data_IF_302185155786
#
_entry.id   IF_302185155786
#
_cell.length_a   1.000
_cell.length_b   1.000
_cell.length_c   1.000
_cell.angle_alpha   90.00
_cell.angle_beta   90.00
_cell.angle_gamma   90.00
#
_symmetry.space_group_name_H-M   'P 1'
#
loop_
_entity.id
_entity.type
_entity.pdbx_description
1 polymer ?
#
# COMPACT_ATOMS: atom_id res chain seq x y z
N UNK A 1 24.09 46.72 -22.05
CA UNK A 1 24.68 47.11 -20.60
C UNK A 1 25.30 46.15 -19.96
N UNK A 2 26.74 46.22 -19.63
CA UNK A 2 27.61 45.22 -18.56
C UNK A 2 27.14 45.44 -17.49
N UNK A 3 26.75 44.52 -16.82
CA UNK A 3 25.96 43.77 -15.52
C UNK A 3 27.39 43.66 -14.82
N UNK A 4 27.89 45.18 -13.50
CA UNK A 4 29.57 44.86 -13.04
C UNK A 4 29.08 43.27 -12.29
N UNK A 5 30.24 42.57 -11.86
CA UNK A 5 30.76 41.79 -11.11
C UNK A 5 29.97 41.99 -9.69
N UNK A 6 29.39 43.08 -8.70
CA UNK A 6 29.30 43.09 -7.92
C UNK A 6 27.56 43.43 -7.49
N UNK A 7 26.89 43.43 -8.94
CA UNK A 7 25.60 43.94 -8.96
C UNK A 7 25.63 42.28 -9.19
N UNK A 8 25.99 41.37 -9.88
CA UNK A 8 25.39 40.01 -10.25
C UNK A 8 25.70 39.33 -8.34
N UNK A 9 26.87 40.11 -7.97
CA UNK A 9 27.04 38.83 -6.83
C UNK A 9 25.87 39.68 -5.65
N UNK A 10 25.53 40.42 -6.03
CA UNK A 10 24.45 41.17 -5.06
C UNK A 10 22.90 40.27 -5.27
N UNK A 11 22.73 40.29 -6.61
CA UNK A 11 21.12 39.14 -7.24
C UNK A 11 21.61 37.70 -6.35
N UNK A 12 22.52 37.56 -6.91
CA UNK A 12 22.91 35.75 -6.37
C UNK A 12 22.48 36.01 -5.08
N UNK A 13 22.79 37.10 -4.31
CA UNK A 13 22.99 36.89 -2.60
C UNK A 13 20.76 37.24 -1.98
N UNK A 14 20.38 37.92 -2.91
CA UNK A 14 18.68 38.21 -2.75
C UNK A 14 18.26 37.23 -3.32
N UNK A 15 18.75 36.02 -4.18
CA UNK A 15 18.12 35.24 -4.54
C UNK A 15 18.07 33.87 -4.15
N UNK A 16 19.55 33.55 -3.09
CA UNK A 16 19.83 32.91 -2.44
C UNK A 16 18.72 33.00 -0.90
N UNK A 17 18.62 34.30 -0.87
CA UNK A 17 18.13 34.21 0.86
C UNK A 17 16.34 34.29 0.67
N UNK A 18 16.02 34.78 -0.24
CA UNK A 18 14.17 34.74 -1.01
C UNK A 18 13.96 33.06 -1.35
N UNK A 19 14.97 32.86 -2.00
CA UNK A 19 14.89 30.77 -1.86
C UNK A 19 14.67 30.23 -0.51
N UNK A 20 15.90 30.56 0.03
CA UNK A 20 15.17 30.15 1.82
C UNK A 20 14.33 30.46 2.32
N UNK A 21 13.84 31.10 2.20
CA UNK A 21 12.86 31.81 2.99
C UNK A 21 11.75 31.19 2.25
N UNK A 22 11.65 30.80 1.02
CA UNK A 22 10.41 30.33 0.47
C UNK A 22 10.43 28.78 0.86
N UNK A 23 11.49 28.60 0.68
CA UNK A 23 11.56 26.59 1.03
C UNK A 23 11.18 26.79 2.34
N UNK A 24 11.78 27.81 3.47
CA UNK A 24 11.24 27.32 4.67
C UNK A 24 9.74 27.69 5.15
N UNK A 25 9.33 28.55 4.55
CA UNK A 25 7.89 29.37 4.12
C UNK A 25 7.00 27.66 3.64
N UNK A 26 7.27 27.14 2.43
CA UNK A 26 6.79 26.03 2.41
C UNK A 26 6.61 24.26 2.30
N UNK A 27 8.36 24.35 3.26
CA UNK A 27 8.19 23.08 3.84
C UNK A 27 8.58 23.51 5.25
N UNK A 28 8.16 24.38 6.46
CA UNK A 28 9.00 24.81 7.25
C UNK A 28 8.59 23.86 8.29
N UNK A 29 8.42 22.34 8.17
CA UNK A 29 8.59 21.29 8.96
C UNK A 29 9.20 20.34 8.04
N UNK A 30 10.20 19.22 8.96
CA UNK A 30 10.70 18.25 8.55
C UNK A 30 12.29 18.38 7.37
N UNK A 31 12.53 19.89 7.16
CA UNK A 31 13.34 20.16 6.29
C UNK A 31 14.51 19.11 6.23
N UNK A 32 15.18 18.56 7.38
CA UNK A 32 16.36 18.08 7.21
C UNK A 32 16.24 16.51 6.04
N UNK A 33 14.68 16.22 6.28
CA UNK A 33 13.97 15.26 6.36
C UNK A 33 13.73 14.91 4.66
N UNK A 34 13.34 16.00 4.67
CA UNK A 34 12.78 16.41 2.97
C UNK A 34 14.53 16.59 2.14
N UNK A 35 15.43 17.15 2.70
CA UNK A 35 16.89 17.14 1.88
C UNK A 35 17.18 15.52 1.47
N UNK A 36 16.83 14.89 2.37
CA UNK A 36 17.30 13.28 2.20
C UNK A 36 16.67 12.52 1.37
N UNK A 37 15.09 13.40 1.34
CA UNK A 37 13.94 12.75 0.27
C UNK A 37 14.87 13.09 -0.98
N UNK A 38 15.39 14.98 -1.23
CA UNK A 38 15.83 15.26 -2.48
C UNK A 38 17.01 14.53 -3.20
N UNK A 39 17.57 14.22 -1.85
CA UNK A 39 19.03 13.53 -2.69
C UNK A 39 18.71 12.08 -2.85
N UNK A 40 18.20 11.70 -2.53
CA UNK A 40 17.22 9.81 -3.00
C UNK A 40 16.82 10.38 -4.42
N UNK A 41 15.60 11.02 -4.49
CA UNK A 41 15.07 11.65 -5.84
C UNK A 41 16.35 11.92 -7.39
N UNK A 42 17.27 12.28 -6.60
CA UNK A 42 18.65 12.41 -7.70
C UNK A 42 19.09 11.19 -8.18
N UNK A 43 19.00 9.97 -7.72
CA UNK A 43 19.43 8.88 -8.54
C UNK A 43 18.74 8.46 -9.45
N UNK A 44 19.61 8.04 -10.49
CA UNK A 44 19.21 7.76 -11.85
C UNK A 44 18.03 6.91 -12.33
N UNK A 45 17.25 5.92 -11.26
CA UNK A 45 16.50 5.03 -11.16
C UNK A 45 15.50 6.11 -11.62
N UNK A 46 14.88 7.07 -11.22
CA UNK A 46 13.81 8.57 -10.65
C UNK A 46 13.91 8.90 -11.91
N UNK A 47 15.14 8.93 -13.29
CA UNK A 47 14.70 9.69 -13.94
C UNK A 47 13.34 9.34 -15.07
N UNK A 48 13.03 10.07 -15.29
CA UNK A 48 10.94 9.83 -16.67
C UNK A 48 12.30 8.62 -17.41
N UNK A 49 11.52 7.76 -18.07
CA UNK A 49 11.79 7.06 -19.04
C UNK A 49 10.61 7.07 -19.62
N UNK A 50 10.65 6.85 -21.38
CA UNK A 50 9.22 6.85 -22.36
C UNK A 50 9.64 5.55 -22.67
N UNK A 51 8.17 5.43 -23.54
CA UNK A 51 8.17 4.34 -25.06
C UNK A 51 8.63 2.73 -23.53
N UNK A 52 8.10 3.01 -23.01
CA UNK A 52 8.44 1.72 -21.87
C UNK A 52 6.50 1.09 -22.39
N UNK A 53 7.05 -0.71 -22.48
CA UNK A 53 5.77 -1.66 -22.44
C UNK A 53 5.46 -1.95 -20.68
N UNK A 54 3.89 -2.33 -21.08
CA UNK A 54 3.48 -2.17 -19.36
C UNK A 54 4.06 -2.85 -18.58
N UNK A 55 4.61 -4.00 -18.68
CA UNK A 55 5.45 -5.03 -18.08
C UNK A 55 7.26 -4.10 -17.71
N UNK A 56 7.65 -3.47 -18.15
CA UNK A 56 8.55 -2.45 -18.02
C UNK A 56 8.23 -1.71 -16.96
N UNK A 57 6.84 -0.95 -17.31
CA UNK A 57 6.34 0.35 -16.39
C UNK A 57 6.79 -0.21 -15.56
N UNK A 58 5.47 -1.03 -15.02
CA UNK A 58 5.21 -1.94 -13.64
C UNK A 58 6.68 -2.43 -13.03
N UNK A 59 7.61 -3.07 -13.58
CA UNK A 59 8.73 -3.49 -12.85
C UNK A 59 9.52 -2.38 -12.35
N UNK A 60 9.81 -0.93 -13.27
CA UNK A 60 10.00 -0.10 -12.99
C UNK A 60 9.78 0.96 -11.97
N UNK A 61 8.33 0.72 -12.00
CA UNK A 61 7.90 1.09 -10.35
C UNK A 61 8.35 0.20 -9.23
N UNK A 62 8.31 -0.74 -9.40
CA UNK A 62 8.73 -2.12 -7.90
C UNK A 62 10.03 -2.11 -8.05
N UNK A 63 11.03 -1.78 -8.82
CA UNK A 63 12.57 -1.12 -8.34
C UNK A 63 12.42 -0.10 -7.60
N UNK A 64 11.76 1.20 -8.21
CA UNK A 64 11.66 2.17 -7.44
C UNK A 64 11.39 2.40 -5.45
N UNK A 65 10.15 1.53 -5.50
CA UNK A 65 9.31 1.26 -4.39
C UNK A 65 10.60 0.40 -3.80
N UNK A 66 11.16 -0.17 -4.25
CA UNK A 66 12.65 -1.11 -3.18
C UNK A 66 13.49 0.35 -3.24
N UNK A 67 13.69 0.66 -3.81
CA UNK A 67 14.73 1.91 -3.61
C UNK A 67 14.59 2.90 -2.53
N UNK A 68 12.90 3.59 -2.36
CA UNK A 68 12.86 3.88 -1.52
C UNK A 68 12.66 3.05 0.06
N UNK A 69 12.22 1.92 0.09
CA UNK A 69 12.31 1.47 0.84
C UNK A 69 13.69 1.24 1.72
N UNK A 70 14.93 0.80 1.03
CA UNK A 70 16.16 0.54 1.26
C UNK A 70 16.67 1.80 2.13
N UNK A 71 15.95 3.12 1.33
CA UNK A 71 17.07 4.37 1.96
C UNK A 71 15.89 4.65 3.63
N UNK A 72 14.99 3.63 4.19
CA UNK A 72 14.39 3.73 5.43
C UNK A 72 14.15 5.33 5.91
N UNK A 73 13.29 5.90 5.20
CA UNK A 73 12.97 7.23 5.52
C UNK A 73 11.62 7.63 5.37
N UNK A 74 10.78 6.16 5.80
CA UNK A 74 9.62 6.14 6.01
C UNK A 74 9.55 4.66 6.77
N UNK A 75 8.57 4.45 7.90
CA UNK A 75 8.17 2.98 8.22
C UNK A 75 5.99 3.58 8.44
N UNK A 76 6.17 2.02 8.38
CA UNK A 76 4.65 1.73 9.29
C UNK A 76 4.21 2.17 10.29
N UNK A 77 5.13 2.15 11.09
CA UNK A 77 5.70 2.42 12.66
C UNK A 77 5.43 4.28 12.97
N UNK A 78 6.02 4.60 11.97
CA UNK A 78 5.35 6.54 11.65
C UNK A 78 3.91 7.17 11.99
N UNK A 79 2.85 6.00 11.81
CA UNK A 79 1.42 6.40 12.26
C UNK A 79 1.34 6.90 12.90
N UNK A 80 2.23 5.97 14.54
CA UNK A 80 1.88 6.31 15.79
C UNK A 80 3.03 7.44 15.92
N UNK A 81 4.46 7.34 15.80
CA UNK A 81 5.57 7.26 16.27
C UNK A 81 5.78 8.92 15.68
N UNK A 82 5.73 9.20 14.39
CA UNK A 82 5.95 10.55 13.58
C UNK A 82 5.10 10.81 12.25
N UNK A 83 3.51 10.98 12.72
CA UNK A 83 2.86 11.01 11.38
C UNK A 83 2.95 12.33 10.45
N UNK A 84 3.50 13.31 10.87
CA UNK A 84 4.25 14.14 9.75
C UNK A 84 4.77 14.06 8.62
N UNK A 85 5.46 12.42 8.98
CA UNK A 85 6.48 11.73 8.16
C UNK A 85 5.92 11.12 7.08
N UNK A 86 4.60 10.78 6.84
CA UNK A 86 3.67 9.78 6.36
C UNK A 86 3.28 11.44 5.45
N UNK A 87 2.84 12.20 5.78
CA UNK A 87 2.77 13.51 4.46
C UNK A 87 3.64 14.15 4.10
N UNK A 88 5.03 13.77 4.16
CA UNK A 88 6.36 14.19 3.90
C UNK A 88 6.49 13.42 3.01
N UNK A 89 6.39 11.81 3.39
CA UNK A 89 6.88 11.00 2.17
C UNK A 89 5.87 10.95 0.52
N UNK A 90 4.60 11.31 0.96
CA UNK A 90 3.72 11.25 0.32
C UNK A 90 4.07 12.85 -0.93
N UNK A 91 4.49 13.93 -0.35
CA UNK A 91 4.63 14.52 -1.21
C UNK A 91 6.08 14.65 -1.62
N UNK A 92 6.75 13.95 -1.38
CA UNK A 92 7.61 14.01 -1.94
C UNK A 92 7.83 12.90 -3.32
N UNK A 93 7.32 11.77 -2.86
CA UNK A 93 7.13 11.05 -3.75
C UNK A 93 6.27 11.17 -5.21
N UNK A 94 4.94 11.91 -4.88
CA UNK A 94 4.11 12.93 -5.75
C UNK A 94 4.73 14.06 -7.01
N UNK A 95 5.82 14.52 -6.30
CA UNK A 95 6.84 15.53 -7.57
C UNK A 95 7.34 14.62 -8.49
N UNK A 96 7.77 13.51 -8.35
CA UNK A 96 8.82 12.98 -8.60
C UNK A 96 7.91 11.79 -9.70
N UNK A 97 6.98 10.59 -9.12
CA UNK A 97 5.67 10.02 -10.02
C UNK A 97 4.68 9.62 -9.33
N UNK A 98 3.72 9.50 -9.75
CA UNK A 98 2.27 9.85 -9.37
C UNK A 98 2.17 8.07 -9.00
N UNK A 99 2.47 7.41 -10.31
CA UNK A 99 2.63 6.08 -10.08
C UNK A 99 3.07 5.17 -8.78
N UNK A 100 4.34 5.95 -8.67
CA UNK A 100 5.45 5.24 -7.53
C UNK A 100 4.39 5.96 -6.31
N UNK A 101 4.40 6.84 -6.41
CA UNK A 101 2.99 7.64 -5.15
C UNK A 101 2.11 6.93 -4.58
N UNK A 102 1.22 6.49 -5.74
CA UNK A 102 0.00 5.75 -5.32
C UNK A 102 0.32 3.92 -4.65
N UNK A 103 1.57 3.73 -5.53
CA UNK A 103 2.44 2.12 -4.99
C UNK A 103 2.66 2.32 -3.84
N UNK A 104 3.07 3.41 -3.20
CA UNK A 104 3.47 3.73 -1.91
C UNK A 104 2.39 3.68 -0.99
N UNK A 105 1.36 4.50 -1.43
CA UNK A 105 0.08 4.59 -0.29
C UNK A 105 -0.39 3.37 -0.33
N UNK A 106 -0.17 2.69 -1.33
CA UNK A 106 -1.51 1.19 -1.06
C UNK A 106 -0.48 0.75 0.01
N UNK A 107 0.68 0.19 -0.53
CA UNK A 107 1.99 -0.65 0.50
C UNK A 107 1.56 -0.12 1.70
N UNK A 108 1.93 1.63 2.16
CA UNK A 108 2.23 1.40 3.89
C UNK A 108 0.92 2.41 4.18
N UNK A 109 0.21 2.85 3.32
CA UNK A 109 -1.01 3.51 4.11
C UNK A 109 -2.52 2.61 4.24
N UNK A 110 -2.88 2.19 3.06
CA UNK A 110 -4.11 1.29 3.05
C UNK A 110 -3.54 -0.48 3.92
N UNK A 111 -2.58 -0.65 3.12
CA UNK A 111 -2.11 -1.99 3.94
C UNK A 111 -1.38 -1.92 5.11
N UNK A 112 -0.61 -1.31 5.29
CA UNK A 112 0.50 -0.64 6.61
C UNK A 112 -0.43 -0.34 7.48
N UNK A 113 -1.23 0.90 6.87
CA UNK A 113 -2.20 1.78 7.63
C UNK A 113 -3.69 0.79 8.32
N UNK A 114 -3.94 -0.36 7.98
CA UNK A 114 -4.56 -1.07 8.49
C UNK A 114 -4.41 -1.61 9.48
N UNK A 115 -3.19 -2.88 9.25
CA UNK A 115 -2.24 -3.23 10.27
C UNK A 115 -2.01 -2.38 11.45
N UNK A 116 -1.63 -1.23 11.44
CA UNK A 116 -1.16 -0.27 12.34
C UNK A 116 -2.72 0.03 12.93
N UNK A 117 -3.86 0.38 12.46
CA UNK A 117 -4.82 0.35 13.17
C UNK A 117 -5.43 -1.01 13.70
N UNK A 118 -5.80 -1.66 13.22
CA UNK A 118 -6.14 -3.09 13.53
C UNK A 118 -5.52 -4.18 14.20
N UNK A 119 -4.24 -3.87 14.27
CA UNK A 119 -3.10 -5.16 14.91
C UNK A 119 -3.13 -5.77 16.42
N UNK A 120 -3.09 -6.50 17.02
CA UNK A 120 -2.66 -6.84 18.17
C UNK A 120 -1.14 -7.38 18.56
N UNK A 121 -0.25 -7.76 19.36
CA UNK A 121 1.17 -8.05 19.46
C UNK A 121 1.36 -9.29 18.40
N UNK A 122 0.42 -10.01 18.11
CA UNK A 122 0.30 -11.60 16.98
C UNK A 122 0.98 -11.32 15.97
N UNK A 123 0.57 -9.87 15.74
CA UNK A 123 0.86 -9.56 14.06
C UNK A 123 1.81 -8.91 14.25
N UNK A 124 2.63 -8.22 14.92
CA UNK A 124 4.09 -7.74 15.24
C UNK A 124 5.38 -8.20 14.17
N UNK A 125 5.62 -9.39 13.99
CA UNK A 125 6.44 -10.53 13.42
C UNK A 125 5.91 -9.98 12.31
N UNK A 126 5.14 -10.09 11.48
CA UNK A 126 4.21 -9.84 10.38
C UNK A 126 4.63 -8.59 9.74
N UNK A 127 4.19 -7.54 10.55
CA UNK A 127 4.60 -6.14 10.54
C UNK A 127 5.82 -5.52 9.76
N UNK A 128 6.41 -6.02 10.55
CA UNK A 128 8.05 -6.01 10.52
C UNK A 128 8.43 -5.85 9.03
N UNK A 129 7.98 -6.94 8.55
CA UNK A 129 8.20 -7.68 7.20
C UNK A 129 7.70 -6.21 5.92
N UNK A 130 6.88 -5.62 6.49
CA UNK A 130 6.17 -4.90 5.84
C UNK A 130 6.74 -3.40 4.88
N UNK A 131 8.40 -2.76 5.71
CA UNK A 131 9.00 -1.80 5.70
C UNK A 131 9.64 -2.18 4.69
N UNK A 132 10.47 -3.57 4.49
CA UNK A 132 11.51 -4.14 3.77
C UNK A 132 10.87 -4.57 2.49
N UNK A 133 9.57 -4.46 2.22
CA UNK A 133 8.88 -5.10 0.88
C UNK A 133 8.99 -7.06 1.07
N UNK A 134 9.48 -7.65 2.30
CA UNK A 134 9.53 -8.83 1.90
C UNK A 134 7.86 -9.32 2.05
N UNK A 135 6.75 -8.31 2.75
CA UNK A 135 5.56 -8.35 2.77
C UNK A 135 4.94 -7.33 1.89
N UNK A 136 4.61 -7.69 0.46
CA UNK A 136 3.89 -7.05 -0.38
C UNK A 136 2.51 -6.75 -0.38
N UNK A 137 2.20 -6.06 -0.38
CA UNK A 137 0.68 -6.01 0.05
C UNK A 137 -0.49 -5.15 -0.88
N UNK A 138 -1.73 -5.62 -0.88
CA UNK A 138 -3.03 -5.58 -1.19
C UNK A 138 -4.34 -5.13 -0.62
N UNK A 139 -4.66 -4.43 -1.08
CA UNK A 139 -6.07 -3.78 -0.22
C UNK A 139 -7.24 -4.29 -0.60
N UNK A 140 -8.04 -5.38 -0.08
CA UNK A 140 -8.80 -6.04 -0.50
C UNK A 140 -10.41 -5.78 -0.14
N UNK A 141 -10.74 -4.25 -0.46
CA UNK A 141 -12.04 -4.14 0.05
C UNK A 141 -13.20 -3.79 -0.90
N UNK A 142 -13.18 -3.34 -1.89
CA UNK A 142 -13.97 -2.57 -2.67
C UNK A 142 -14.69 -3.89 -3.50
N UNK A 143 -15.55 -4.64 -3.78
CA UNK A 143 -16.02 -5.47 -4.55
C UNK A 143 -16.51 -4.67 -6.26
N UNK A 144 -16.85 -5.85 -7.06
CA UNK A 144 -17.50 -5.44 -8.09
C UNK A 144 -19.08 -5.06 -8.29
N UNK A 145 -19.64 -5.23 -6.79
CA UNK A 145 -21.14 -4.97 -7.15
C UNK A 145 -21.56 -3.91 -6.28
N UNK A 146 -20.61 -3.72 -5.25
CA UNK A 146 -20.52 -2.95 -4.41
C UNK A 146 -20.07 -1.99 -4.12
N UNK A 147 -19.03 -1.24 -5.13
CA UNK A 147 -18.41 -0.01 -4.38
C UNK A 147 -18.21 0.58 -3.51
N UNK A 148 -18.55 1.57 -2.92
CA UNK A 148 -18.61 1.95 -2.09
C UNK A 148 -19.26 1.34 -0.47
N UNK A 149 -20.36 0.82 -0.89
CA UNK A 149 -21.18 -0.14 0.31
C UNK A 149 -20.59 -1.24 0.36
N UNK A 150 -19.84 -0.99 1.25
CA UNK A 150 -18.83 -2.14 1.88
C UNK A 150 -19.37 -2.67 2.91
N UNK A 151 -20.29 -2.07 4.12
CA UNK A 151 -21.78 -3.30 4.46
C UNK A 151 -22.56 -3.90 3.90
N UNK A 152 -22.78 -4.22 2.84
CA UNK A 152 -23.18 -5.02 1.95
C UNK A 152 -22.41 -5.84 0.81
N UNK A 153 -21.09 -5.84 1.17
CA UNK A 153 -20.15 -7.29 0.53
C UNK A 153 -20.68 -8.52 1.02
N UNK A 154 -20.24 -9.57 0.04
CA UNK A 154 -20.77 -10.05 -0.25
C UNK A 154 -19.58 -11.77 0.00
N UNK A 155 -18.32 -11.09 -0.27
CA UNK A 155 -16.92 -12.04 0.51
C UNK A 155 -17.14 -12.44 1.70
N UNK A 156 -17.04 -13.99 2.22
CA UNK A 156 -17.95 -14.44 3.56
C UNK A 156 -16.64 -14.69 3.80
N UNK A 157 -16.44 -14.56 5.55
CA UNK A 157 -15.74 -15.60 6.21
C UNK A 157 -16.26 -16.36 7.24
N UNK A 158 -15.79 -17.66 7.05
CA UNK A 158 -16.90 -18.34 7.86
C UNK A 158 -15.84 -19.24 8.79
N UNK A 159 -15.80 -19.05 10.30
CA UNK A 159 -14.95 -19.12 11.22
C UNK A 159 -15.68 -21.09 11.60
N UNK A 160 -14.68 -21.79 11.77
CA UNK A 160 -14.78 -23.53 12.01
C UNK A 160 -13.73 -23.92 13.79
N UNK A 161 -14.63 -23.58 14.17
CA UNK A 161 -14.47 -23.77 16.16
C UNK A 161 -13.80 -25.27 15.96
N UNK A 162 -13.57 -25.91 15.13
CA UNK A 162 -13.51 -27.67 15.06
C UNK A 162 -11.47 -27.29 14.39
N UNK A 163 -11.62 -26.98 13.48
CA UNK A 163 -10.20 -26.03 12.84
C UNK A 163 -9.34 -25.07 13.11
N UNK A 164 -10.05 -24.32 14.09
CA UNK A 164 -9.73 -22.78 14.14
C UNK A 164 -9.14 -22.28 13.30
N UNK A 165 -10.57 -22.02 11.99
CA UNK A 165 -9.71 -21.56 10.88
C UNK A 165 -10.55 -20.45 10.24
N UNK A 166 -10.58 -19.58 9.47
CA UNK A 166 -11.64 -18.96 8.79
C UNK A 166 -11.77 -19.93 7.21
N UNK A 167 -12.38 -20.02 6.81
CA UNK A 167 -12.61 -20.01 5.18
C UNK A 167 -13.08 -19.11 4.20
N UNK A 168 -12.20 -18.24 3.53
CA UNK A 168 -12.65 -17.27 3.05
C UNK A 168 -13.19 -17.10 1.57
N UNK A 169 -14.38 -17.15 1.21
CA UNK A 169 -15.07 -16.99 0.03
C UNK A 169 -15.61 -15.93 -1.14
N UNK A 170 -15.64 -16.16 -2.02
CA UNK A 170 -16.08 -14.97 -2.78
C UNK A 170 -17.35 -15.49 -3.96
N UNK A 171 -18.71 -15.73 -3.28
CA UNK A 171 -19.93 -16.57 -3.41
C UNK A 171 -20.15 -16.03 -4.86
N UNK A 172 -20.19 -15.19 -5.28
CA UNK A 172 -20.63 -14.55 -6.44
C UNK A 172 -19.37 -13.68 -7.86
N UNK A 173 -19.99 -13.57 -8.86
CA UNK A 173 -19.06 -12.14 -9.49
C UNK A 173 -19.27 -11.11 -9.02
N UNK A 174 -20.33 -10.49 -8.35
CA UNK A 174 -20.65 -9.27 -7.64
C UNK A 174 -19.33 -9.31 -6.41
N UNK A 175 -19.20 -10.23 -5.94
CA UNK A 175 -18.25 -10.30 -5.16
C UNK A 175 -16.69 -10.37 -5.09
N UNK A 176 -16.48 -10.49 -6.74
CA UNK A 176 -14.76 -9.61 -7.07
C UNK A 176 -14.50 -8.89 -6.12
N UNK A 177 -13.43 -9.18 -5.51
CA UNK A 177 -12.67 -7.78 -5.32
C UNK A 177 -11.88 -7.01 -6.27
N UNK A 178 -12.37 -5.97 -6.82
CA UNK A 178 -12.07 -4.69 -7.82
C UNK A 178 -11.53 -4.08 -7.96
N UNK A 179 -11.10 -3.83 -8.96
CA UNK A 179 -9.74 -2.56 -8.44
C UNK A 179 -8.61 -2.59 -7.79
N UNK A 180 -8.29 -3.94 -7.32
CA UNK A 180 -6.98 -3.61 -6.20
C UNK A 180 -5.79 -3.72 -6.86
N UNK A 181 -5.45 -2.70 -6.40
CA UNK A 181 -3.87 -1.76 -6.62
C UNK A 181 -2.92 -2.75 -5.54
N UNK A 182 -1.55 -3.07 -6.81
CA UNK A 182 -0.90 -4.31 -6.13
C UNK A 182 -1.25 -5.65 -6.52
N UNK A 183 -2.21 -5.76 -6.88
CA UNK A 183 -3.10 -7.26 -6.35
C UNK A 183 -2.86 -8.04 -7.75
N UNK A 184 -2.69 -7.37 -9.32
CA UNK A 184 -2.57 -8.23 -10.37
C UNK A 184 -0.92 -8.43 -10.15
N UNK A 185 0.12 -8.23 -10.09
CA UNK A 185 1.62 -8.76 -10.27
C UNK A 185 2.38 -8.65 -8.93
N UNK A 186 2.27 -8.07 -8.16
CA UNK A 186 3.39 -7.52 -7.25
C UNK A 186 3.25 -7.97 -5.65
N UNK A 187 1.91 -7.74 -4.99
CA UNK A 187 1.37 -8.46 -3.55
C UNK A 187 1.17 -9.98 -3.29
N UNK A 188 2.12 -10.36 -2.86
CA UNK A 188 1.79 -11.63 -1.81
C UNK A 188 0.94 -11.93 -0.69
N UNK A 189 0.67 -10.47 -0.28
CA UNK A 189 -0.19 -10.77 0.77
C UNK A 189 -1.67 -9.59 0.99
N UNK A 190 -2.55 -10.55 1.00
CA UNK A 190 -4.14 -9.23 0.98
C UNK A 190 -4.79 -8.94 2.29
N UNK A 191 -4.81 -7.74 2.54
CA UNK A 191 -5.94 -7.48 3.79
C UNK A 191 -7.41 -7.96 2.75
N UNK A 192 -7.94 -8.74 3.29
CA UNK A 192 -9.22 -8.86 2.61
C UNK A 192 -10.21 -8.85 3.56
N UNK A 193 -11.19 -8.02 3.07
CA UNK A 193 -12.37 -7.41 3.93
C UNK A 193 -13.67 -8.69 3.89
N UNK A 194 -14.30 -9.08 4.86
CA UNK A 194 -15.30 -9.91 4.64
C UNK A 194 -16.22 -10.07 5.69
N UNK A 195 -17.87 -10.62 4.97
CA UNK A 195 -19.11 -10.47 6.19
C UNK A 195 -17.95 -12.05 6.62
N UNK A 196 -18.44 -11.71 8.29
CA UNK A 196 -17.62 -12.62 9.51
C UNK A 196 -18.62 -13.55 9.76
N UNK A 197 -19.08 -14.91 9.59
CA UNK A 197 -19.87 -15.47 9.99
C UNK A 197 -19.19 -16.65 11.35
N UNK A 198 -19.72 -16.56 12.50
CA UNK A 198 -19.77 -17.00 13.43
C UNK A 198 -20.82 -18.05 14.13
N UNK A 199 -20.44 -19.23 13.85
CA UNK A 199 -21.90 -20.26 14.62
C UNK A 199 -22.96 -19.99 13.78
N UNK A 200 -22.94 -19.76 12.36
CA UNK A 200 -23.98 -19.33 11.48
C UNK A 200 -25.07 -18.10 11.58
N UNK A 201 -24.42 -17.10 12.45
CA UNK A 201 -24.44 -15.98 12.75
C UNK A 201 -24.03 -14.75 12.02
N UNK A 202 -23.74 -13.70 10.82
CA UNK A 202 -23.33 -13.44 10.94
C UNK A 202 -22.64 -11.69 11.60
N UNK A 203 -21.70 -11.67 11.84
CA UNK A 203 -21.07 -10.46 13.00
C UNK A 203 -20.34 -8.98 12.52
N UNK A 204 -20.78 -9.16 11.11
CA UNK A 204 -20.51 -8.09 10.32
C UNK A 204 -19.03 -8.02 9.88
N UNK A 205 -18.44 -6.56 9.22
CA UNK A 205 -16.85 -7.07 8.29
C UNK A 205 -16.21 -7.14 9.07
N UNK A 206 -15.31 -7.75 8.72
CA UNK A 206 -13.94 -7.61 9.63
C UNK A 206 -12.73 -7.96 8.45
N UNK A 207 -11.10 -7.53 9.06
CA UNK A 207 -10.57 -7.86 7.90
C UNK A 207 -9.59 -9.11 8.41
N UNK A 208 -8.78 -9.54 7.50
CA UNK A 208 -7.99 -10.84 7.40
C UNK A 208 -6.85 -10.43 6.56
N UNK A 209 -5.67 -11.07 6.81
CA UNK A 209 -4.23 -11.34 6.41
C UNK A 209 -4.15 -12.27 5.29
N UNK A 210 -4.28 -12.55 3.81
CA UNK A 210 -4.77 -13.33 3.35
C UNK A 210 -3.45 -13.66 2.23
N UNK A 211 -2.94 -14.92 2.36
CA UNK A 211 -1.43 -14.83 1.33
C UNK A 211 -2.27 -15.28 0.11
N UNK A 212 -1.97 -14.16 -0.91
CA UNK A 212 -3.03 -14.64 -2.22
C UNK A 212 -1.43 -15.01 -3.34
N UNK A 213 -0.28 -15.57 -3.06
CA UNK A 213 0.94 -15.77 -4.02
C UNK A 213 1.82 -16.55 -3.06
N UNK A 214 2.02 -18.04 -3.71
CA UNK A 214 3.23 -18.56 -3.22
C UNK A 214 4.57 -17.54 -2.66
N UNK A 215 5.79 -18.07 -3.05
CA UNK A 215 7.47 -17.82 -2.55
C UNK A 215 7.62 -17.66 -4.74
N UNK A 216 7.01 -18.66 -5.16
CA UNK A 216 7.52 -18.07 -7.06
C UNK A 216 6.29 -17.30 -7.56
N UNK A 217 5.59 -16.12 -6.69
CA UNK A 217 4.80 -15.12 -6.98
C UNK A 217 3.15 -15.93 -7.76
N UNK A 218 3.03 -17.24 -7.51
CA UNK A 218 2.47 -18.06 -8.26
C UNK A 218 0.53 -17.60 -7.30
N UNK A 219 -0.48 -17.65 -7.76
CA UNK A 219 -1.72 -17.51 -7.24
C UNK A 219 -1.79 -19.08 -6.02
N UNK A 220 -2.02 -18.29 -4.65
CA UNK A 220 -2.30 -19.48 -3.44
C UNK A 220 -3.06 -20.41 -4.12
N UNK A 221 -3.54 -21.10 -3.49
CA UNK A 221 -4.88 -22.56 -3.47
C UNK A 221 -5.73 -21.34 -3.11
N UNK A 222 -7.10 -21.96 -4.44
CA UNK A 222 -8.53 -21.12 -4.11
C UNK A 222 -8.27 -19.66 -4.56
N UNK A 223 -7.41 -18.93 -4.81
CA UNK A 223 -6.89 -17.49 -5.02
C UNK A 223 -6.94 -17.39 -6.06
N UNK A 224 -8.03 -16.77 -7.23
CA UNK A 224 -8.12 -16.35 -8.11
C UNK A 224 -7.60 -14.51 -8.84
N UNK A 225 -6.53 -14.73 -9.67
CA UNK A 225 -6.51 -13.37 -9.82
C UNK A 225 -6.05 -13.37 -11.33
N UNK A 226 -6.84 -12.10 -11.63
CA UNK A 226 -6.48 -11.15 -13.11
C UNK A 226 -6.44 -9.76 -13.06
N UNK A 227 -5.67 -9.85 -14.05
CA UNK A 227 -4.94 -8.03 -14.62
C UNK A 227 -6.15 -7.86 -15.15
N UNK A 228 -6.61 -6.37 -15.06
CA UNK A 228 -6.82 -5.34 -15.32
C UNK A 228 -6.46 -4.54 -16.47
N UNK A 229 -5.45 -4.88 -17.26
CA UNK A 229 -4.87 -4.40 -18.21
C UNK A 229 -4.46 -2.72 -18.35
N UNK A 230 -4.58 -2.06 -19.37
CA UNK A 230 -4.14 -1.07 -19.73
C UNK A 230 -5.50 0.14 -19.61
N UNK A 231 -5.13 1.63 -18.67
CA UNK A 231 -5.72 2.00 -18.15
C UNK A 231 -5.55 3.45 -19.13
N UNK A 232 -6.49 4.54 -18.25
CA UNK A 232 -6.25 5.97 -18.83
C UNK A 232 -4.79 6.36 -18.37
N UNK A 233 -4.25 6.05 -17.29
CA UNK A 233 -3.45 6.56 -16.50
C UNK A 233 -2.73 5.60 -15.37
N UNK A 234 -1.60 6.38 -14.73
CA UNK A 234 -0.99 5.12 -13.75
C UNK A 234 -1.15 3.43 -14.17
N UNK A 235 -0.89 3.50 -15.43
CA UNK A 235 -0.37 2.31 -16.19
C UNK A 235 0.69 1.21 -15.38
N UNK A 236 2.01 2.04 -14.54
CA UNK A 236 3.10 1.29 -13.61
C UNK A 236 2.47 0.93 -12.01
N UNK A 237 1.20 0.89 -11.83
CA UNK A 237 0.17 0.36 -11.17
C UNK A 237 -0.49 -0.69 -11.69
N UNK A 238 -0.03 -1.84 -10.72
CA UNK A 238 -1.20 -3.18 -11.59
C UNK A 238 -2.30 -3.31 -10.52
N UNK A 239 -3.37 -2.80 -11.12
CA UNK A 239 -5.03 -3.42 -10.85
C UNK A 239 -5.36 -4.89 -10.98
N UNK A 240 -5.81 -5.36 -10.34
CA UNK A 240 -6.23 -6.77 -10.29
C UNK A 240 -7.94 -6.74 -10.04
N UNK A 241 -8.36 -7.85 -10.22
CA UNK A 241 -9.82 -8.22 -9.79
C UNK A 241 -9.35 -9.70 -9.27
N UNK A 242 -9.46 -10.38 -7.67
CA UNK A 242 -9.36 -11.60 -7.32
C UNK A 242 -10.51 -11.92 -6.99
N UNK A 243 -10.42 -13.24 -6.79
CA UNK A 243 -11.83 -13.93 -5.98
C UNK A 243 -11.11 -15.07 -5.38
N UNK A 244 -12.07 -15.62 -4.19
CA UNK A 244 -11.49 -16.66 -3.43
C UNK A 244 -12.54 -17.68 -3.28
N UNK A 245 -12.11 -18.83 -3.47
CA UNK A 245 -12.14 -20.14 -3.56
C UNK A 245 -12.12 -21.10 -2.54
N UNK A 246 -13.03 -20.62 -1.56
CA UNK A 246 -12.42 -21.21 0.36
C UNK A 246 -11.35 -21.58 0.59
N UNK A 247 -10.92 -20.02 0.63
CA UNK A 247 -9.48 -20.23 1.30
C UNK A 247 -9.38 -20.48 2.75
N UNK A 248 -8.58 -21.49 2.82
CA UNK A 248 -8.80 -21.06 3.97
C UNK A 248 -7.30 -20.48 5.28
N UNK A 249 -7.72 -19.55 6.24
CA UNK A 249 -6.51 -18.84 6.70
C UNK A 249 -6.67 -19.34 8.50
N UNK A 250 -5.81 -19.43 9.10
CA UNK A 250 -5.89 -19.08 10.26
C UNK A 250 -6.68 -18.19 11.11
N UNK A 251 -6.96 -19.23 12.84
CA UNK A 251 -7.92 -17.76 13.52
C UNK A 251 -7.14 -16.75 13.66
N UNK A 252 -5.66 -16.55 13.59
CA UNK A 252 -4.56 -15.50 13.74
C UNK A 252 -4.90 -14.39 12.49
N UNK A 253 -5.50 -15.23 11.07
CA UNK A 253 -5.06 -13.95 10.17
C UNK A 253 -6.19 -12.57 10.35
N UNK A 254 -7.18 -12.79 11.21
CA UNK A 254 -7.98 -11.95 11.67
C UNK A 254 -6.87 -10.64 12.44
N UNK A 255 -7.58 -9.60 11.84
CA UNK A 255 -7.04 -8.32 12.50
C UNK A 255 -7.77 -7.95 13.70
N UNK A 256 -7.59 -8.41 15.26
CA UNK A 256 -8.24 -8.94 16.11
C UNK A 256 -8.46 -7.22 17.28
N UNK A 257 -8.04 -6.12 16.84
CA UNK A 257 -8.05 -5.11 18.11
C UNK A 257 -9.44 -4.47 17.98
N UNK A 258 -9.96 -4.60 17.43
CA UNK A 258 -11.66 -4.13 17.76
C UNK A 258 -12.68 -5.37 18.57
N UNK A 259 -12.67 -6.58 17.71
CA UNK A 259 -13.38 -7.54 18.24
C UNK A 259 -12.33 -9.24 17.59
N UNK A 260 -12.15 -10.00 18.19
CA UNK A 260 -11.76 -11.17 18.25
C UNK A 260 -12.79 -12.44 17.95
N UNK A 261 -12.73 -13.65 17.90
CA UNK A 261 -13.67 -15.03 17.90
C UNK A 261 -12.82 -15.98 19.26
N UNK A 262 -13.03 -16.20 19.62
CA UNK A 262 -12.50 -17.27 20.91
C UNK A 262 -12.36 -18.50 19.89
N UNK A 263 -12.02 -19.98 20.76
CA UNK A 263 -11.40 -20.83 20.01
C UNK A 263 -12.43 -21.65 19.72
N UNK A 264 -13.51 -21.96 20.37
CA UNK A 264 -15.09 -22.72 19.88
C UNK A 264 -15.88 -21.85 19.10
N UNK A 265 -15.77 -20.19 18.99
CA UNK A 265 -16.86 -19.51 17.99
C UNK A 265 -18.03 -19.05 19.05
#
# INVERSE_FOLDING_TARGET
MSNTQPEVELLKKYDAEASNYLRDMLFGDKLEKRDKWFELMKKPIFTPKYLLTLDEQRELAMKRIQVVSDAKLFSIFDFQDDPVNIFTAHEMLGQIDGALATKFTVQFNLFGGTLMALHTDRHLPFMRQVDSLKVMGCFCFTELGYGNNAPKMETTAIYDGTTKQFTINSPTVASQKYWITNGACHANQAIVFAQTIVNGKNEGVNSFIVTIRDENMKPSQGVMIEDMGVKMGLNPIDNGRLMFDHVKVPREAMLNKICDVNEEG
#
